data_IF_649500283453
#
_entry.id   IF_649500283453
#
_cell.length_a   1.000
_cell.length_b   1.000
_cell.length_c   1.000
_cell.angle_alpha   90.00
_cell.angle_beta   90.00
_cell.angle_gamma   90.00
#
_symmetry.space_group_name_H-M   'P 1'
#
loop_
_entity.id
_entity.type
_entity.pdbx_description
1 polymer ?
#
# COMPACT_ATOMS: atom_id res chain seq x y z
N UNK A 1 -16.82 8.22 11.26
CA UNK A 1 -16.92 7.08 10.56
C UNK A 1 -15.78 7.03 9.51
N UNK A 2 -14.72 7.12 9.50
CA UNK A 2 -13.88 6.85 8.09
C UNK A 2 -13.66 5.77 7.00
N UNK A 3 -14.97 6.47 5.99
CA UNK A 3 -15.25 4.83 4.91
C UNK A 3 -13.52 4.99 3.98
N UNK A 4 -12.89 4.12 4.65
CA UNK A 4 -11.57 3.69 3.51
C UNK A 4 -12.25 3.05 2.19
N UNK A 5 -12.16 3.92 1.40
CA UNK A 5 -12.55 3.14 -0.13
C UNK A 5 -10.83 2.40 -0.37
N UNK A 6 -11.03 1.12 -0.46
CA UNK A 6 -9.78 -0.24 -0.85
C UNK A 6 -10.38 0.02 -2.61
N UNK A 7 -9.81 1.18 -3.06
CA UNK A 7 -9.49 1.10 -4.48
C UNK A 7 -8.93 0.07 -5.48
N UNK A 8 -8.94 -1.11 -5.37
CA UNK A 8 -8.58 -2.03 -5.59
C UNK A 8 -6.76 -1.99 -5.86
N UNK A 9 -6.22 -1.56 -4.58
CA UNK A 9 -5.20 -1.58 -4.16
C UNK A 9 -4.98 -3.00 -2.92
N UNK A 10 -3.87 -3.54 -3.23
CA UNK A 10 -3.04 -4.56 -2.06
C UNK A 10 -3.09 -3.88 -0.75
N UNK A 11 -3.35 -2.19 -0.30
CA UNK A 11 -2.52 -2.25 0.65
C UNK A 11 -2.92 -2.35 1.86
N UNK A 12 -1.79 -2.79 2.63
CA UNK A 12 -1.69 -3.11 4.22
C UNK A 12 -2.02 -1.96 4.73
N UNK A 13 -3.44 -1.90 5.86
CA UNK A 13 -3.45 -0.92 6.56
C UNK A 13 -3.51 -1.54 7.92
N UNK A 14 -3.06 -0.48 8.75
CA UNK A 14 -3.00 -0.82 10.30
C UNK A 14 -3.32 0.20 10.99
N UNK A 15 -4.52 0.29 11.75
CA UNK A 15 -4.88 1.49 12.92
C UNK A 15 -4.35 1.01 14.04
N UNK A 16 -3.83 2.43 14.54
CA UNK A 16 -3.04 2.53 16.11
C UNK A 16 -4.20 3.65 16.68
N UNK A 17 -5.41 3.21 17.49
CA UNK A 17 -6.19 3.92 18.26
C UNK A 17 -6.30 3.62 19.65
N UNK A 18 -6.75 4.83 20.56
CA UNK A 18 -6.47 4.97 21.86
C UNK A 18 -8.00 4.44 22.53
N UNK A 19 -8.86 4.15 21.58
CA UNK A 19 -10.49 3.86 21.81
C UNK A 19 -10.37 2.50 20.89
N UNK A 20 -11.54 2.38 19.85
CA UNK A 20 -11.91 1.20 19.75
C UNK A 20 -11.73 0.82 18.20
N UNK A 21 -10.54 1.55 17.87
CA UNK A 21 -9.87 0.86 16.45
C UNK A 21 -10.64 1.35 15.38
N UNK A 22 -10.06 0.66 14.24
CA UNK A 22 -10.93 0.68 13.27
C UNK A 22 -11.26 -0.57 12.10
N UNK A 23 -12.54 -0.98 12.47
CA UNK A 23 -12.79 -2.05 11.49
C UNK A 23 -12.50 -2.51 10.06
N UNK A 24 -12.11 -1.37 9.13
CA UNK A 24 -12.20 -1.03 7.98
C UNK A 24 -10.20 -1.78 7.83
N UNK A 25 -9.72 -1.52 9.02
CA UNK A 25 -8.12 -1.73 8.92
C UNK A 25 -8.03 -3.50 8.87
N UNK A 26 -6.47 -4.09 8.43
CA UNK A 26 -6.25 -5.16 8.00
C UNK A 26 -5.99 -5.71 9.71
N UNK A 27 -5.51 -4.43 10.21
CA UNK A 27 -4.87 -5.11 11.64
C UNK A 27 -5.21 -3.69 12.63
N UNK A 28 -5.60 -3.86 13.53
CA UNK A 28 -6.18 -2.57 14.69
C UNK A 28 -6.10 -2.80 15.80
N UNK A 29 -5.10 -2.26 16.42
CA UNK A 29 -4.22 -2.06 18.23
C UNK A 29 -5.34 -1.09 18.65
N UNK A 30 -5.80 -1.69 20.01
CA UNK A 30 -6.89 -0.62 20.82
C UNK A 30 -6.11 -0.53 21.96
N UNK A 31 -6.87 0.77 22.37
CA UNK A 31 -6.48 1.03 24.04
C UNK A 31 -4.96 1.65 23.62
N UNK A 32 -4.61 2.51 22.99
CA UNK A 32 -2.88 2.21 22.78
C UNK A 32 -2.72 3.13 23.88
N UNK A 33 -1.78 3.70 24.40
CA UNK A 33 -1.34 4.40 25.24
C UNK A 33 0.60 4.24 25.18
N UNK A 34 1.00 5.64 25.74
CA UNK A 34 2.64 5.91 25.08
C UNK A 34 3.12 4.71 25.43
N UNK A 35 2.78 4.10 27.12
CA UNK A 35 3.99 2.70 27.67
C UNK A 35 3.84 1.18 26.54
N UNK A 36 1.91 1.08 25.67
CA UNK A 36 2.08 0.15 25.28
C UNK A 36 2.78 0.30 23.55
N UNK A 37 2.83 1.96 23.15
CA UNK A 37 3.60 1.51 22.19
C UNK A 37 5.32 1.32 22.18
N UNK A 38 5.77 2.16 23.37
CA UNK A 38 7.24 1.10 24.08
C UNK A 38 7.00 0.01 23.62
N UNK A 39 6.38 -0.71 24.17
CA UNK A 39 6.33 -2.14 24.75
C UNK A 39 6.26 -2.77 22.93
N UNK A 40 5.39 -2.62 22.34
CA UNK A 40 5.11 -2.75 20.88
C UNK A 40 6.41 -3.05 20.09
N UNK A 41 6.75 -1.29 20.23
CA UNK A 41 8.52 -0.94 19.81
C UNK A 41 9.64 -2.46 19.99
N UNK A 42 9.58 -2.24 21.52
CA UNK A 42 10.08 -3.00 21.99
C UNK A 42 10.31 -4.70 21.71
N UNK A 43 9.08 -5.00 21.77
CA UNK A 43 8.60 -6.39 21.01
C UNK A 43 9.56 -6.79 19.76
N UNK A 44 9.14 -5.63 18.75
CA UNK A 44 9.47 -5.73 17.07
C UNK A 44 10.58 -5.78 17.11
N UNK A 45 11.86 -5.30 17.83
CA UNK A 45 12.94 -4.96 18.15
C UNK A 45 13.56 -6.55 18.82
N UNK A 46 12.89 -6.97 19.60
CA UNK A 46 13.49 -8.35 20.08
C UNK A 46 13.18 -9.48 18.99
N UNK A 47 11.86 -9.42 18.44
CA UNK A 47 11.51 -10.01 17.19
C UNK A 47 12.93 -10.34 16.17
N UNK A 48 12.85 -9.04 15.46
CA UNK A 48 13.95 -8.71 14.43
C UNK A 48 15.44 -9.37 15.07
N UNK A 49 16.01 -9.40 16.93
CA UNK A 49 16.83 -9.54 16.82
C UNK A 49 16.90 -10.98 17.18
N UNK A 50 15.95 -11.57 17.77
CA UNK A 50 15.74 -13.07 18.16
C UNK A 50 15.73 -14.04 16.74
N UNK A 51 15.83 -13.47 15.17
CA UNK A 51 15.45 -14.19 13.96
C UNK A 51 14.20 -14.33 14.01
N UNK A 52 13.41 -14.46 15.08
CA UNK A 52 11.93 -15.51 14.85
C UNK A 52 11.17 -15.16 13.95
N UNK A 53 11.83 -13.43 12.96
CA UNK A 53 10.42 -13.18 12.26
C UNK A 53 11.80 -12.28 11.05
N UNK A 54 11.58 -12.98 9.67
CA UNK A 54 12.02 -12.25 8.81
C UNK A 54 11.33 -11.31 8.10
N UNK A 55 11.74 -9.76 7.75
CA UNK A 55 10.96 -8.84 7.11
C UNK A 55 10.75 -9.13 5.91
N UNK A 56 9.66 -9.13 5.18
CA UNK A 56 9.74 -9.51 4.25
C UNK A 56 10.87 -8.22 3.24
N UNK A 57 10.52 -6.83 3.24
CA UNK A 57 11.55 -6.07 2.59
C UNK A 57 13.25 -6.16 2.80
N UNK A 58 13.50 -6.99 3.96
CA UNK A 58 15.04 -7.42 4.32
C UNK A 58 15.39 -8.87 3.14
N UNK A 59 14.35 -9.85 3.00
CA UNK A 59 14.26 -10.69 1.80
C UNK A 59 15.11 -10.32 0.46
N UNK A 60 15.13 -11.77 0.42
CA UNK A 60 15.80 -11.68 -1.00
C UNK A 60 14.72 -11.43 -2.29
N UNK A 61 13.45 -12.32 -2.17
CA UNK A 61 12.48 -12.01 -2.73
C UNK A 61 12.03 -10.73 -2.45
N UNK A 62 11.87 -9.99 -1.30
CA UNK A 62 11.43 -8.35 -1.18
C UNK A 62 12.01 -7.04 -1.81
N UNK A 63 13.33 -7.65 -1.64
CA UNK A 63 14.44 -6.61 -2.19
C UNK A 63 14.16 -6.84 -3.82
N UNK A 64 14.32 -7.49 -4.63
CA UNK A 64 13.92 -7.87 -6.03
C UNK A 64 12.76 -6.88 -6.18
N UNK A 65 11.44 -7.60 -5.59
CA UNK A 65 9.98 -6.68 -5.96
C UNK A 65 10.35 -5.16 -5.59
N UNK A 66 10.88 -4.30 -4.47
CA UNK A 66 11.11 -3.37 -4.17
C UNK A 66 12.00 -2.55 -5.36
N UNK A 67 13.37 -3.20 -5.94
CA UNK A 67 13.73 -2.53 -7.27
C UNK A 67 13.21 -2.58 -8.67
N UNK A 68 12.08 -3.59 -9.00
CA UNK A 68 11.27 -3.70 -9.97
C UNK A 68 10.32 -2.45 -9.52
N UNK A 69 9.38 -2.19 -8.33
CA UNK A 69 8.45 -1.13 -8.32
C UNK A 69 9.47 -0.15 -8.39
N UNK A 70 10.26 0.77 -7.92
CA UNK A 70 10.86 1.47 -7.79
C UNK A 70 11.53 1.97 -9.28
N UNK A 71 12.10 1.22 -10.30
CA UNK A 71 12.00 1.13 -11.76
C UNK A 71 10.40 1.46 -12.58
N UNK A 72 9.89 0.85 -12.11
CA UNK A 72 8.34 1.22 -12.40
C UNK A 72 7.94 2.68 -12.12
N UNK A 73 8.34 3.06 -10.85
CA UNK A 73 7.82 4.24 -10.46
C UNK A 73 8.66 5.65 -11.30
N UNK A 74 10.01 4.89 -11.32
CA UNK A 74 10.94 5.92 -12.16
C UNK A 74 10.51 6.13 -14.23
N UNK A 75 10.18 4.93 -14.27
CA UNK A 75 9.55 5.11 -15.29
C UNK A 75 8.01 5.67 -15.62
N UNK A 76 6.72 5.84 -14.95
CA UNK A 76 5.94 6.70 -14.45
C UNK A 76 6.39 8.32 -13.93
N UNK A 77 7.26 8.72 -13.18
CA UNK A 77 7.24 9.64 -13.11
C UNK A 77 7.56 10.91 -14.46
N UNK A 78 8.54 9.56 -15.52
CA UNK A 78 8.73 9.99 -16.80
C UNK A 78 7.47 10.28 -17.99
N UNK A 79 6.16 10.11 -17.11
CA UNK A 79 5.23 9.71 -18.31
C UNK A 79 4.43 11.16 -18.19
N UNK A 80 4.39 12.11 -19.30
CA UNK A 80 4.13 13.34 -19.14
C UNK A 80 2.64 13.25 -19.89
N UNK A 81 1.57 14.24 -20.32
CA UNK A 81 0.29 13.94 -21.01
C UNK A 81 0.44 13.72 -22.39
N UNK A 82 1.50 14.08 -22.46
CA UNK A 82 1.68 13.85 -24.09
C UNK A 82 2.36 12.71 -25.17
N UNK A 83 3.14 11.95 -23.84
CA UNK A 83 3.40 10.51 -24.10
C UNK A 83 2.41 9.70 -23.50
N UNK A 84 1.40 9.43 -22.83
CA UNK A 84 0.41 8.48 -21.77
C UNK A 84 -0.83 8.83 -22.93
N UNK A 85 -1.40 7.15 -22.84
CA UNK A 85 -2.27 6.86 -23.95
C UNK A 85 -3.54 7.53 -22.41
N UNK A 86 -4.01 8.65 -22.60
CA UNK A 86 -5.71 8.52 -21.78
C UNK A 86 -6.48 7.92 -22.25
N UNK A 87 -7.29 7.49 -21.58
CA UNK A 87 -8.22 6.36 -21.80
C UNK A 87 -9.39 7.32 -22.90
N UNK A 88 -9.41 7.93 -23.33
CA UNK A 88 -10.26 9.29 -23.91
C UNK A 88 -9.89 8.43 -25.52
N UNK A 89 -8.73 8.09 -25.64
CA UNK A 89 -8.53 7.71 -27.30
C UNK A 89 -9.60 6.63 -27.80
N UNK A 90 -9.34 5.71 -26.96
CA UNK A 90 -10.45 4.35 -27.40
C UNK A 90 -11.84 4.78 -27.20
N UNK A 91 -12.55 5.60 -26.61
CA UNK A 91 -13.88 6.06 -26.57
C UNK A 91 -14.16 7.13 -28.26
N UNK A 92 -13.51 7.55 -28.78
CA UNK A 92 -13.59 7.97 -30.18
C UNK A 92 -13.70 6.83 -31.26
N UNK A 93 -13.31 5.86 -31.07
CA UNK A 93 -13.05 5.16 -32.21
C UNK A 93 -14.52 4.02 -31.85
N UNK A 94 -14.67 4.03 -30.74
CA UNK A 94 -15.93 3.34 -30.54
C UNK A 94 -17.54 4.14 -30.55
N UNK A 95 -17.51 4.97 -31.07
CA UNK A 95 -18.32 5.88 -31.59
C UNK A 95 -18.83 6.34 -32.58
N UNK A 96 -17.68 5.94 -33.35
CA UNK A 96 -18.26 5.82 -35.19
C UNK A 96 -18.47 4.52 -35.20
N UNK A 97 -17.82 3.07 -34.61
CA UNK A 97 -18.58 1.91 -34.85
C UNK A 97 -19.89 2.53 -34.81
N UNK A 98 -20.69 2.88 -34.07
CA UNK A 98 -22.22 2.55 -33.38
C UNK A 98 -22.91 3.76 -34.05
N UNK A 99 -22.77 4.53 -35.35
CA UNK A 99 -23.11 5.42 -36.07
C UNK A 99 -24.08 4.82 -37.42
N UNK A 100 -24.69 3.62 -36.76
CA UNK A 100 -26.01 3.62 -37.86
C UNK A 100 -27.10 4.52 -38.33
#
# INVERSE_FOLDING_TARGET
TLKMIRANTDCYTMALCQYDGHEDALLSIRDLDGGKIQKITQAIKDAKKSGAVEPWGLSAKGKAELEEVAAGKAKRDKLTKENVTLFMGDLEQGLDENAE
#
